data_IF_425483060784
#
_entry.id   IF_425483060784
#
_cell.length_a   1.000
_cell.length_b   1.000
_cell.length_c   1.000
_cell.angle_alpha   90.00
_cell.angle_beta   90.00
_cell.angle_gamma   90.00
#
_symmetry.space_group_name_H-M   'P 1'
#
loop_
_entity.id
_entity.type
_entity.pdbx_description
1 polymer ?
#
# COMPACT_ATOMS: atom_id res chain seq x y z
N UNK A 1 10.37 9.02 -19.74
CA UNK A 1 10.23 8.50 -20.89
C UNK A 1 9.96 7.10 -21.33
N UNK A 2 8.97 6.09 -21.46
CA UNK A 2 8.81 4.60 -21.04
C UNK A 2 9.38 4.42 -22.83
N UNK A 3 10.38 3.56 -23.30
CA UNK A 3 10.75 2.29 -24.03
C UNK A 3 10.20 1.34 -23.80
N UNK A 4 8.84 0.93 -24.11
CA UNK A 4 8.34 -0.65 -24.47
C UNK A 4 9.60 -1.18 -25.09
N UNK A 5 9.81 -2.56 -24.91
CA UNK A 5 10.66 -3.06 -25.82
C UNK A 5 9.25 -4.06 -26.40
N UNK A 6 8.90 -4.09 -27.30
CA UNK A 6 7.93 -5.16 -28.07
C UNK A 6 8.78 -6.47 -28.27
N UNK A 7 9.51 -7.22 -27.39
CA UNK A 7 10.48 -8.49 -27.59
C UNK A 7 9.37 -9.58 -27.93
N UNK A 8 9.62 -10.17 -28.98
CA UNK A 8 8.69 -11.51 -29.15
C UNK A 8 8.57 -12.57 -27.86
N UNK A 9 9.59 -12.40 -27.25
CA UNK A 9 9.26 -13.63 -25.74
C UNK A 9 8.49 -12.35 -25.05
N UNK A 10 8.09 -12.66 -23.91
CA UNK A 10 6.66 -12.40 -22.85
C UNK A 10 7.30 -11.38 -21.70
N UNK A 11 8.89 -10.87 -22.22
CA UNK A 11 9.35 -10.19 -21.43
C UNK A 11 9.33 -8.82 -22.07
N UNK A 12 8.59 -7.90 -21.20
CA UNK A 12 8.73 -6.84 -21.68
C UNK A 12 9.22 -5.56 -20.67
N UNK A 13 9.78 -4.85 -21.42
CA UNK A 13 10.58 -4.14 -20.14
C UNK A 13 10.94 -2.26 -20.84
N UNK A 14 10.96 -1.66 -19.83
CA UNK A 14 11.32 -0.09 -20.15
C UNK A 14 12.13 0.63 -19.25
N UNK A 15 12.72 1.73 -19.72
CA UNK A 15 13.98 2.38 -19.04
C UNK A 15 13.03 3.10 -17.62
N UNK A 16 13.86 3.15 -16.88
CA UNK A 16 13.01 3.96 -15.25
C UNK A 16 13.25 5.45 -16.20
N UNK A 17 12.80 6.34 -15.69
CA UNK A 17 12.87 7.49 -16.08
C UNK A 17 14.10 8.66 -15.20
N UNK A 18 14.75 8.18 -14.37
CA UNK A 18 14.98 8.70 -12.68
C UNK A 18 16.34 7.67 -13.22
N UNK A 19 16.14 6.52 -13.35
CA UNK A 19 17.89 5.68 -12.72
C UNK A 19 18.39 4.66 -14.30
N UNK A 20 17.22 5.16 -15.12
CA UNK A 20 17.83 5.03 -16.63
C UNK A 20 17.89 3.55 -17.05
N UNK A 21 17.50 2.95 -15.88
CA UNK A 21 17.77 1.07 -15.25
C UNK A 21 16.41 0.52 -16.46
N UNK A 22 16.72 -0.83 -16.78
CA UNK A 22 15.62 -1.74 -17.60
C UNK A 22 14.88 -2.14 -16.38
N UNK A 23 13.51 -1.75 -16.66
CA UNK A 23 12.71 -2.73 -15.19
C UNK A 23 12.07 -3.99 -16.10
N UNK A 24 11.49 -4.56 -15.31
CA UNK A 24 10.82 -5.94 -16.08
C UNK A 24 9.34 -5.01 -15.70
N UNK A 25 8.61 -5.43 -17.03
CA UNK A 25 7.19 -4.33 -16.96
C UNK A 25 6.45 -5.82 -16.62
N UNK A 26 5.76 -5.07 -15.59
CA UNK A 26 4.58 -6.23 -14.35
C UNK A 26 3.65 -6.60 -15.92
N UNK A 27 3.13 -7.80 -15.50
CA UNK A 27 1.89 -7.40 -16.68
C UNK A 27 0.84 -7.16 -15.98
N UNK A 28 0.25 -6.76 -17.03
CA UNK A 28 -0.95 -6.40 -16.93
C UNK A 28 -1.52 -7.05 -16.85
N UNK A 29 -2.44 -6.75 -15.42
CA UNK A 29 -3.68 -7.39 -14.81
C UNK A 29 -4.89 -6.93 -14.34
N UNK A 30 -5.85 -7.13 -14.17
CA UNK A 30 -7.38 -6.55 -13.53
C UNK A 30 -7.47 -7.15 -12.38
N UNK A 31 -7.09 -6.84 -11.23
CA UNK A 31 -7.48 -7.59 -9.75
C UNK A 31 -8.92 -7.12 -9.18
N UNK A 32 -8.91 -8.40 -9.06
CA UNK A 32 -10.82 -8.36 -8.30
C UNK A 32 -10.15 -8.20 -6.46
N UNK A 33 -10.00 -7.15 -6.20
CA UNK A 33 -9.94 -6.92 -4.92
C UNK A 33 -10.56 -7.91 -3.62
N UNK A 34 -11.76 -7.87 -3.75
CA UNK A 34 -12.49 -8.32 -2.92
C UNK A 34 -12.17 -10.46 -2.60
N UNK A 35 -11.96 -10.78 -4.23
CA UNK A 35 -11.60 -12.00 -4.25
C UNK A 35 -10.04 -12.00 -3.62
N UNK A 36 -9.35 -10.90 -3.99
CA UNK A 36 -7.58 -11.35 -3.45
C UNK A 36 -7.77 -11.00 -1.72
N UNK A 37 -8.76 -10.28 -1.07
CA UNK A 37 -8.73 -10.27 0.09
C UNK A 37 -9.60 -11.89 0.84
N UNK A 38 -10.02 -12.15 0.26
CA UNK A 38 -11.14 -13.34 0.49
C UNK A 38 -9.71 -14.60 0.30
N UNK A 39 -9.31 -14.67 -0.27
CA UNK A 39 -8.19 -15.73 -0.45
C UNK A 39 -7.14 -15.56 0.24
N UNK A 40 -7.34 -14.37 1.28
CA UNK A 40 -5.91 -14.01 1.94
C UNK A 40 -6.36 -13.54 3.47
N UNK A 41 -7.18 -13.93 3.75
CA UNK A 41 -8.16 -13.64 4.95
C UNK A 41 -7.24 -13.01 6.34
N UNK A 42 -6.87 -12.09 7.05
CA UNK A 42 -6.82 -12.17 8.07
C UNK A 42 -7.25 -13.12 9.15
N UNK A 43 -6.56 -13.82 10.09
CA UNK A 43 -7.11 -14.79 11.14
C UNK A 43 -6.81 -14.35 12.46
N UNK A 44 -7.18 -14.65 13.52
CA UNK A 44 -7.28 -14.17 15.03
C UNK A 44 -5.95 -14.26 15.21
N UNK A 45 -4.99 -15.27 14.54
CA UNK A 45 -3.40 -15.21 14.93
C UNK A 45 -2.29 -14.26 14.43
N UNK A 46 -2.77 -13.11 13.51
CA UNK A 46 -2.55 -12.40 12.56
C UNK A 46 -2.19 -10.91 13.26
N UNK A 47 -1.14 -10.37 13.65
CA UNK A 47 -1.67 -8.97 14.11
C UNK A 47 -2.11 -8.01 13.21
N UNK A 48 -1.54 -8.03 11.85
CA UNK A 48 -2.08 -7.52 10.47
C UNK A 48 -1.82 -8.23 9.57
N UNK A 49 -2.67 -8.03 8.36
CA UNK A 49 -2.03 -8.55 6.85
C UNK A 49 -2.11 -7.46 5.97
N UNK A 50 -1.30 -7.63 5.26
CA UNK A 50 -0.57 -7.29 3.79
C UNK A 50 -0.99 -8.06 2.50
N UNK A 51 -1.82 -7.64 1.63
CA UNK A 51 -2.56 -8.61 0.89
C UNK A 51 -2.29 -7.56 -0.18
N UNK A 52 -0.77 -7.81 -1.02
CA UNK A 52 -0.38 -7.51 -2.01
C UNK A 52 -0.58 -7.51 -3.21
N UNK A 53 -1.19 -6.73 -4.10
CA UNK A 53 -2.11 -6.81 -5.22
C UNK A 53 -0.84 -7.02 -6.62
N UNK A 54 -0.08 -5.67 -6.64
CA UNK A 54 0.46 -5.67 -7.68
C UNK A 54 1.71 -4.62 -7.75
N UNK A 55 2.24 -3.97 -8.58
CA UNK A 55 3.20 -2.76 -9.02
C UNK A 55 3.46 -2.38 -10.09
N UNK A 56 3.23 -0.75 -10.54
CA UNK A 56 3.61 -0.69 -11.73
C UNK A 56 5.66 -0.20 -11.61
N UNK A 57 6.16 0.78 -12.54
CA UNK A 57 7.86 0.54 -12.32
C UNK A 57 7.66 1.86 -11.35
N UNK A 58 6.80 2.58 -10.62
CA UNK A 58 7.31 3.51 -9.69
C UNK A 58 5.91 3.13 -8.07
N UNK A 59 5.30 2.56 -8.13
CA UNK A 59 4.02 2.07 -7.71
C UNK A 59 3.75 0.67 -6.86
N UNK A 60 2.96 0.70 -6.13
CA UNK A 60 2.93 -0.64 -5.77
C UNK A 60 1.29 -0.53 -4.99
N UNK A 61 0.58 -1.44 -5.20
CA UNK A 61 -0.56 -1.55 -4.40
C UNK A 61 -0.87 -3.04 -3.70
N UNK A 62 -1.53 -2.66 -2.40
CA UNK A 62 -1.51 -3.31 -1.41
C UNK A 62 -3.44 -3.57 -0.61
N UNK A 63 -3.54 -4.26 0.25
CA UNK A 63 -4.28 -4.11 1.65
C UNK A 63 -4.23 -4.45 2.01
N UNK A 64 -4.41 -3.25 3.17
CA UNK A 64 -4.45 -3.57 4.72
C UNK A 64 -5.65 -4.08 5.48
N UNK A 65 -5.41 -5.43 6.20
CA UNK A 65 -6.39 -5.75 6.78
C UNK A 65 -6.09 -6.13 7.99
N UNK A 66 -6.93 -5.36 8.97
CA UNK A 66 -6.35 -5.14 10.28
C UNK A 66 -7.68 -5.77 11.61
N UNK A 67 -7.31 -5.44 12.56
CA UNK A 67 -8.28 -5.75 13.35
C UNK A 67 -9.22 -4.52 14.45
N UNK A 68 -10.02 -4.45 15.20
CA UNK A 68 -10.40 -3.03 15.20
C UNK A 68 -9.48 -3.21 16.69
N UNK A 69 -9.56 -1.64 17.12
CA UNK A 69 -8.30 -1.25 17.85
C UNK A 69 -7.26 -0.45 17.22
N UNK A 70 -6.06 -0.03 18.32
CA UNK A 70 -5.12 0.41 17.77
C UNK A 70 -4.23 -0.13 17.07
N UNK A 71 -3.77 1.04 16.16
CA UNK A 71 -2.49 0.69 15.15
C UNK A 71 -1.46 1.84 15.42
N UNK A 72 0.01 1.01 16.00
CA UNK A 72 1.00 1.85 16.06
C UNK A 72 1.43 2.19 14.97
N UNK A 73 2.08 3.68 15.74
CA UNK A 73 2.37 4.98 14.72
C UNK A 73 3.54 4.68 14.45
N UNK A 74 4.12 4.95 13.23
CA UNK A 74 5.78 4.65 12.23
C UNK A 74 5.22 5.81 11.44
N UNK A 75 6.76 5.23 10.72
CA UNK A 75 6.97 6.35 9.07
C UNK A 75 6.83 5.58 8.64
N UNK A 76 6.97 5.62 6.95
CA UNK A 76 7.59 5.37 5.93
C UNK A 76 8.27 6.10 5.54
N UNK A 77 10.38 6.20 5.59
CA UNK A 77 11.04 7.28 5.44
C UNK A 77 11.16 7.17 4.15
N UNK A 78 10.87 6.18 3.09
CA UNK A 78 11.42 6.71 1.55
C UNK A 78 10.23 6.77 0.37
N UNK A 79 8.82 6.08 0.78
CA UNK A 79 7.55 6.79 0.17
C UNK A 79 6.63 7.22 0.52
N UNK A 80 5.69 7.34 -0.36
CA UNK A 80 4.43 7.97 0.61
C UNK A 80 3.47 6.87 -0.20
N UNK A 81 2.11 7.25 0.87
CA UNK A 81 1.02 6.24 0.98
C UNK A 81 -0.38 6.89 0.95
N UNK A 82 -1.02 6.63 -0.12
CA UNK A 82 -2.72 7.14 -0.11
C UNK A 82 -3.29 5.83 0.05
N UNK A 83 -4.06 6.24 1.02
CA UNK A 83 -5.03 4.95 1.73
C UNK A 83 -6.43 5.24 1.40
N UNK A 84 -7.22 4.47 1.04
CA UNK A 84 -8.71 4.32 0.37
C UNK A 84 -9.48 3.47 1.14
N UNK A 85 -10.35 3.31 1.85
CA UNK A 85 -10.96 2.86 3.45
C UNK A 85 -11.85 2.47 1.98
N UNK A 86 -11.68 0.86 2.51
CA UNK A 86 -12.71 -0.29 1.27
C UNK A 86 -13.46 -0.71 3.00
N UNK A 87 -13.61 -1.00 3.73
CA UNK A 87 -14.26 -1.11 5.44
C UNK A 87 -14.00 -0.60 6.59
N UNK A 88 -14.75 -0.42 7.36
CA UNK A 88 -14.72 0.43 8.41
C UNK A 88 -14.25 1.68 8.88
N UNK A 89 -14.33 2.14 10.09
CA UNK A 89 -14.55 3.14 10.26
C UNK A 89 -13.65 3.50 11.57
N UNK A 90 -13.16 5.07 11.55
CA UNK A 90 -12.08 5.08 12.38
C UNK A 90 -11.51 6.23 12.56
N UNK A 91 -10.56 6.81 13.22
CA UNK A 91 -9.24 7.46 13.13
C UNK A 91 -8.25 7.38 13.02
N UNK A 92 -7.79 8.50 12.28
CA UNK A 92 -6.66 8.64 11.44
C UNK A 92 -5.17 9.40 11.50
N UNK A 93 -4.19 9.38 11.91
CA UNK A 93 -3.74 10.62 13.08
C UNK A 93 -2.37 10.60 12.11
N UNK A 94 -2.02 11.64 10.98
CA UNK A 94 -1.22 12.01 9.79
C UNK A 94 -0.90 13.18 10.63
N UNK A 95 1.02 13.40 10.64
CA UNK A 95 1.50 14.69 11.01
C UNK A 95 0.79 15.11 12.00
N UNK A 96 0.50 14.35 13.23
CA UNK A 96 -0.08 15.22 14.55
C UNK A 96 -1.70 15.53 14.01
N UNK A 97 -2.11 15.23 12.92
CA UNK A 97 -3.79 16.04 12.57
C UNK A 97 -4.76 14.66 12.90
N UNK A 98 -5.43 14.65 13.59
CA UNK A 98 -6.47 13.77 13.56
C UNK A 98 -7.87 13.67 12.98
N UNK A 99 -8.25 12.80 12.54
CA UNK A 99 -9.05 12.92 11.34
C UNK A 99 -10.18 11.78 11.48
N UNK A 100 -11.43 11.55 11.72
CA UNK A 100 -12.25 10.37 11.49
C UNK A 100 -11.96 10.18 9.91
N UNK A 101 -12.11 9.14 9.50
CA UNK A 101 -12.16 8.22 8.76
C UNK A 101 -13.22 6.96 8.26
N UNK A 102 -14.32 6.58 7.32
CA UNK A 102 -14.91 5.73 6.68
C UNK A 102 -14.72 5.14 5.56
N UNK A 103 -15.30 3.90 5.27
CA UNK A 103 -15.63 3.44 4.05
C UNK A 103 -15.68 5.00 2.62
N UNK A 104 -14.93 4.70 1.86
CA UNK A 104 -14.65 5.52 0.56
C UNK A 104 -14.26 6.46 1.41
N UNK A 105 -13.53 7.11 2.42
CA UNK A 105 -12.67 8.48 2.21
C UNK A 105 -10.97 7.55 1.88
N UNK A 106 -10.19 8.59 1.74
CA UNK A 106 -9.13 8.72 1.10
C UNK A 106 -8.04 9.84 2.02
N UNK A 107 -7.14 9.57 2.59
CA UNK A 107 -6.00 10.63 2.80
C UNK A 107 -4.41 10.48 2.34
N UNK A 108 -3.56 10.89 2.07
CA UNK A 108 -2.35 10.98 1.99
C UNK A 108 -1.73 11.17 3.01
N UNK A 109 -0.35 9.84 3.09
CA UNK A 109 0.85 10.41 3.89
C UNK A 109 2.00 10.61 3.12
N UNK A 110 2.68 11.90 2.75
CA UNK A 110 4.10 11.79 2.66
C UNK A 110 5.04 10.76 3.34
N UNK A 111 6.05 10.59 2.61
CA UNK A 111 6.93 10.14 3.32
C UNK A 111 7.85 11.03 4.35
N UNK A 112 8.28 9.51 5.03
CA UNK A 112 8.71 10.65 6.76
C UNK A 112 7.96 10.65 7.94
N UNK A 113 6.55 10.80 7.26
CA UNK A 113 5.42 11.37 7.70
C UNK A 113 5.08 10.70 9.18
N UNK A 114 4.93 10.96 10.81
CA UNK A 114 4.12 10.08 11.59
C UNK A 114 2.75 9.87 10.61
N UNK A 115 2.35 8.27 11.77
CA UNK A 115 1.31 7.94 11.39
C UNK A 115 1.18 6.83 11.94
N UNK A 116 -0.81 6.84 11.97
CA UNK A 116 -1.38 5.99 12.81
C UNK A 116 -2.48 5.89 13.32
N UNK A 117 -3.15 5.35 13.91
CA UNK A 117 -4.43 5.20 14.46
C UNK A 117 -5.38 4.27 15.25
N UNK A 118 -6.44 4.57 15.47
CA UNK A 118 -7.60 3.19 15.65
C UNK A 118 -9.21 3.53 14.71
N UNK A 119 -8.99 1.53 14.83
CA UNK A 119 -10.43 1.82 14.11
C UNK A 119 -11.02 0.90 15.08
N UNK A 120 -12.67 1.36 14.79
CA UNK A 120 -13.90 0.89 15.68
C UNK A 120 -14.07 -0.20 15.45
N UNK A 121 -13.81 -0.62 13.87
CA UNK A 121 -14.47 -1.83 13.18
C UNK A 121 -13.20 -2.37 12.74
N UNK A 122 -13.08 -3.92 12.23
CA UNK A 122 -11.60 -4.72 11.56
C UNK A 122 -11.72 -3.68 10.00
N UNK A 123 -10.76 -3.01 10.15
CA UNK A 123 -10.38 -1.83 8.85
C UNK A 123 -9.69 -2.58 7.37
N UNK A 124 -10.52 -2.30 6.77
CA UNK A 124 -9.58 -2.67 5.40
C UNK A 124 -9.71 -1.63 4.51
N UNK A 125 -7.53 -1.77 4.32
CA UNK A 125 -7.34 -0.39 3.12
C UNK A 125 -6.76 -0.56 2.20
N UNK A 126 -7.04 0.19 1.46
CA UNK A 126 -6.28 -0.53 -0.27
C UNK A 126 -5.72 1.06 -0.01
N UNK A 127 -4.09 0.47 0.06
CA UNK A 127 -2.92 1.58 -0.11
C UNK A 127 -1.97 1.27 -1.37
N UNK A 128 -1.74 2.67 -1.69
CA UNK A 128 -0.76 2.88 -3.04
C UNK A 128 0.28 3.82 -2.05
N UNK A 129 1.35 2.92 -2.70
CA UNK A 129 2.85 3.24 -2.15
C UNK A 129 3.88 3.67 -3.40
N UNK A 130 4.49 4.99 -3.25
CA UNK A 130 5.11 5.69 -4.66
C UNK A 130 6.17 6.60 -3.78
N UNK A 131 7.56 5.81 -4.10
CA UNK A 131 7.91 4.55 -5.08
C UNK A 131 7.35 3.49 -4.66
N UNK A 132 7.81 2.05 -5.13
CA UNK A 132 7.55 0.77 -4.49
C UNK A 132 7.78 0.55 -3.32
N UNK A 133 6.67 -0.27 -2.45
CA UNK A 133 7.07 -0.46 -1.25
C UNK A 133 7.08 -2.00 -1.67
N UNK A 134 8.29 -2.62 -1.38
CA UNK A 134 8.94 -3.80 -1.11
C UNK A 134 8.65 -4.67 -0.23
N UNK A 135 7.72 -5.47 0.19
CA UNK A 135 6.81 -6.27 0.91
C UNK A 135 8.52 -7.44 1.58
N UNK A 136 9.27 -7.24 0.96
CA UNK A 136 10.53 -8.17 1.55
C UNK A 136 11.60 -7.05 1.89
N UNK A 137 11.51 -5.63 2.22
CA UNK A 137 12.32 -4.79 2.31
C UNK A 137 11.84 -3.73 2.67
N UNK A 138 10.90 -3.41 3.73
CA UNK A 138 10.12 -2.52 4.48
C UNK A 138 10.97 -1.10 4.72
N UNK A 139 10.78 -0.21 4.86
CA UNK A 139 10.65 1.33 5.16
C UNK A 139 10.47 1.42 6.28
N UNK A 140 9.63 0.95 7.07
CA UNK A 140 8.91 1.24 7.51
C UNK A 140 9.68 1.28 9.14
N UNK A 141 9.69 2.42 9.76
CA UNK A 141 10.08 2.36 11.17
C UNK A 141 9.15 3.10 12.27
N UNK A 142 9.35 1.70 13.17
CA UNK A 142 7.77 2.29 14.48
C UNK A 142 8.69 3.26 15.71
N UNK A 143 7.38 4.20 15.90
CA UNK A 143 7.16 5.16 16.59
C UNK A 143 6.90 5.04 17.94
N UNK A 144 7.45 5.62 19.15
CA UNK A 144 7.05 5.25 20.30
C UNK A 144 5.91 6.12 20.96
#
# INVERSE_FOLDING_TARGET
MTHGHDGENAEHRHLCPTCQQSLPLTKVDFVDVAKAVEADRLTDADVFKRTYLGHGTQSSVFVFQGHAGPFRSHVHVTHDEIGYVLEGSGSVTVGGVTRPVKKGDVWVIPANTPHGGEFEDAPQVLFISSPIDDPDNQDRVWID
#
